data_IF_377657621308
#
_entry.id   IF_377657621308
#
_cell.length_a   1.000
_cell.length_b   1.000
_cell.length_c   1.000
_cell.angle_alpha   90.00
_cell.angle_beta   90.00
_cell.angle_gamma   90.00
#
_symmetry.space_group_name_H-M   'P 1'
#
loop_
_entity.id
_entity.type
_entity.pdbx_description
1 polymer ?
#
# COMPACT_ATOMS: atom_id res chain seq x y z
N UNK A 1 -2.86 -20.77 -9.17
CA UNK A 1 -1.71 -20.24 -7.99
C UNK A 1 -2.89 -20.26 -6.88
N UNK A 2 -2.31 -20.91 -5.84
CA UNK A 2 -3.10 -20.56 -4.39
C UNK A 2 -2.66 -18.89 -4.45
N UNK A 3 -4.00 -18.08 -3.99
CA UNK A 3 -3.87 -16.88 -3.32
C UNK A 3 -3.18 -16.58 -2.24
N UNK A 4 -2.26 -16.61 -2.10
CA UNK A 4 -0.91 -16.61 -1.10
C UNK A 4 -1.25 -15.55 -0.26
N UNK A 5 -1.34 -15.40 1.26
CA UNK A 5 -1.22 -14.04 2.25
C UNK A 5 0.09 -13.09 2.04
N UNK A 6 -0.11 -11.69 1.62
CA UNK A 6 1.15 -10.92 1.11
C UNK A 6 0.98 -9.99 2.57
N UNK A 7 2.11 -9.75 2.95
CA UNK A 7 2.70 -9.33 3.83
C UNK A 7 3.05 -7.89 3.29
N UNK A 8 2.90 -6.65 3.59
CA UNK A 8 3.18 -5.41 3.08
C UNK A 8 4.06 -4.47 4.43
N UNK A 9 4.43 -3.24 3.71
CA UNK A 9 4.51 -2.01 4.38
C UNK A 9 4.01 -1.35 4.49
N UNK A 10 3.86 -0.65 6.14
CA UNK A 10 2.41 0.16 6.17
C UNK A 10 2.93 1.28 7.19
N UNK A 11 2.56 2.47 7.04
CA UNK A 11 3.58 3.29 7.82
C UNK A 11 2.05 4.48 8.25
N UNK A 12 0.56 3.85 8.12
CA UNK A 12 -0.76 4.59 8.77
C UNK A 12 -1.00 3.85 10.12
N UNK A 13 -1.59 4.76 11.19
CA UNK A 13 -2.36 4.71 12.03
C UNK A 13 -3.14 3.31 12.09
N UNK A 14 -2.69 2.36 12.80
CA UNK A 14 -3.33 1.06 13.24
C UNK A 14 -3.08 -0.03 12.41
N UNK A 15 -2.12 0.39 11.47
CA UNK A 15 -1.77 -0.95 10.37
C UNK A 15 -1.33 -2.08 10.89
N UNK A 16 -0.55 -1.88 11.85
CA UNK A 16 0.01 -3.37 12.30
C UNK A 16 -0.60 -3.91 13.49
N UNK A 17 -1.75 -3.73 14.10
CA UNK A 17 -2.36 -4.23 15.10
C UNK A 17 -3.04 -5.59 15.32
N UNK A 18 -3.02 -5.64 14.04
CA UNK A 18 -3.35 -7.68 13.79
C UNK A 18 -2.10 -8.59 13.73
N UNK A 19 -1.16 -7.72 13.20
CA UNK A 19 0.58 -8.75 13.14
C UNK A 19 1.34 -8.37 14.44
N UNK A 20 0.83 -7.06 15.75
CA UNK A 20 1.65 -7.07 16.79
C UNK A 20 0.95 -7.87 17.58
N UNK A 21 -0.25 -7.74 17.72
CA UNK A 21 -1.25 -8.56 18.37
C UNK A 21 -0.48 -10.19 18.61
N UNK A 22 -0.57 -10.51 17.23
CA UNK A 22 -0.11 -12.50 17.22
C UNK A 22 1.50 -12.49 17.40
N UNK A 23 2.55 -11.32 16.83
CA UNK A 23 3.66 -11.60 16.58
C UNK A 23 4.67 -10.70 17.49
N UNK A 24 4.16 -9.69 18.58
CA UNK A 24 5.20 -8.48 19.11
C UNK A 24 5.21 -7.52 18.31
N UNK A 25 5.47 -6.28 18.86
CA UNK A 25 5.87 -4.86 18.38
C UNK A 25 7.07 -5.22 17.42
N UNK A 26 7.82 -6.08 17.36
CA UNK A 26 8.90 -5.72 16.25
C UNK A 26 8.42 -5.95 14.83
N UNK A 27 7.17 -6.19 14.62
CA UNK A 27 6.06 -6.95 14.00
C UNK A 27 5.70 -5.05 13.17
N UNK A 28 6.33 -3.75 14.11
CA UNK A 28 5.02 -2.41 13.33
C UNK A 28 5.84 -2.42 12.01
N UNK A 29 4.39 -1.68 11.13
CA UNK A 29 5.06 -1.22 10.11
C UNK A 29 4.92 -2.10 9.14
N UNK A 30 4.24 -3.24 9.43
CA UNK A 30 3.30 -4.66 8.39
C UNK A 30 2.41 -4.74 8.78
N UNK A 31 1.81 -4.71 7.86
CA UNK A 31 0.39 -5.35 7.58
C UNK A 31 0.19 -6.77 6.79
N UNK A 32 -1.13 -7.00 6.53
CA UNK A 32 -1.54 -8.33 6.11
C UNK A 32 -2.07 -7.94 4.55
N UNK A 33 -2.02 -8.08 3.48
CA UNK A 33 -2.60 -8.56 2.36
C UNK A 33 -3.80 -9.61 2.56
N UNK A 34 -4.44 -9.97 2.85
CA UNK A 34 -5.37 -11.05 3.10
C UNK A 34 -5.71 -11.53 1.64
N UNK A 35 -5.94 -12.94 0.99
CA UNK A 35 -6.43 -13.54 0.05
C UNK A 35 -7.11 -12.99 -1.30
N UNK A 36 -6.49 -12.30 -2.11
CA UNK A 36 -6.65 -11.30 -3.48
C UNK A 36 -6.21 -9.93 -3.00
N UNK A 37 -6.05 -9.53 -2.04
CA UNK A 37 -5.10 -8.45 -1.59
C UNK A 37 -4.41 -8.33 -2.52
N UNK A 38 -3.99 -6.67 -2.12
CA UNK A 38 -2.20 -6.13 -2.61
C UNK A 38 -1.52 -5.20 -1.50
N UNK A 39 -0.34 -5.05 -2.41
CA UNK A 39 0.50 -4.05 -1.38
C UNK A 39 0.26 -2.72 -1.72
N UNK A 40 0.39 -1.39 -0.99
CA UNK A 40 0.20 0.08 -2.00
C UNK A 40 1.51 0.77 -1.60
N UNK A 41 1.81 1.69 -2.53
CA UNK A 41 2.95 2.37 -2.27
C UNK A 41 2.13 3.67 -2.80
N UNK A 42 1.77 4.83 -2.29
CA UNK A 42 1.01 6.30 -2.80
C UNK A 42 2.28 7.35 -2.02
N UNK A 43 2.44 8.13 -3.53
CA UNK A 43 3.67 9.41 -2.84
C UNK A 43 2.78 10.76 -3.36
N UNK A 44 2.47 12.07 -2.51
CA UNK A 44 2.05 12.80 -2.32
C UNK A 44 2.89 13.90 -2.89
N UNK A 45 2.58 14.45 -4.07
CA UNK A 45 3.68 15.89 -4.73
C UNK A 45 3.38 17.04 -4.11
N UNK A 46 3.99 18.13 -3.81
CA UNK A 46 3.88 19.43 -3.91
C UNK A 46 3.68 20.12 -4.88
N UNK A 47 3.16 21.24 -5.28
CA UNK A 47 3.46 21.88 -6.24
C UNK A 47 4.52 22.32 -6.86
N UNK A 48 5.71 21.94 -5.93
CA UNK A 48 7.04 22.18 -6.19
C UNK A 48 7.80 20.71 -7.38
N UNK A 49 6.90 19.64 -7.05
CA UNK A 49 7.52 18.10 -7.37
C UNK A 49 8.09 17.49 -6.60
N UNK A 50 8.22 18.12 -5.26
CA UNK A 50 8.75 17.27 -4.55
C UNK A 50 7.84 15.97 -3.75
N UNK A 51 8.73 15.16 -3.12
CA UNK A 51 8.07 14.46 -1.79
C UNK A 51 7.49 14.88 -0.80
N UNK A 52 6.13 15.22 -0.66
CA UNK A 52 5.50 15.57 0.36
C UNK A 52 5.16 14.82 1.75
N UNK A 53 4.69 13.40 1.03
CA UNK A 53 4.47 11.94 1.70
C UNK A 53 4.48 10.87 1.06
N UNK A 54 4.76 10.15 1.86
CA UNK A 54 4.76 8.72 1.30
C UNK A 54 3.59 7.86 2.48
N UNK A 55 2.57 7.23 1.85
CA UNK A 55 1.61 6.00 1.72
C UNK A 55 1.66 4.96 1.90
N UNK A 56 2.18 4.01 2.84
CA UNK A 56 2.06 2.32 2.64
C UNK A 56 1.39 2.03 3.06
N UNK A 57 0.39 0.52 2.85
CA UNK A 57 -0.63 -0.05 3.18
C UNK A 57 -1.06 -1.20 2.69
N UNK A 58 -1.76 -2.01 3.10
CA UNK A 58 -2.15 -3.14 2.55
C UNK A 58 -3.67 -2.67 1.96
N UNK A 59 -4.10 -3.22 0.72
CA UNK A 59 -4.91 -3.53 0.36
C UNK A 59 -5.83 -5.06 0.43
N UNK A 60 -7.21 -4.97 0.68
CA UNK A 60 -8.10 -5.51 1.02
C UNK A 60 -8.95 -5.99 -0.07
N UNK A 61 -9.00 -7.41 -0.43
CA UNK A 61 -9.75 -7.07 -1.68
C UNK A 61 -11.10 -6.91 -1.93
N UNK A 62 -12.23 -6.31 -1.23
CA UNK A 62 -13.36 -5.80 -1.01
C UNK A 62 -12.95 -4.00 -1.46
N UNK A 63 -11.61 -3.69 -0.87
CA UNK A 63 -11.26 -2.71 -1.81
C UNK A 63 -10.68 -2.13 -3.15
N UNK A 64 -10.55 -2.80 -3.49
CA UNK A 64 -10.04 -3.36 -5.12
C UNK A 64 -11.04 -3.30 -6.11
N UNK A 65 -11.67 -1.96 -6.34
CA UNK A 65 -13.16 -1.58 -6.95
C UNK A 65 -12.55 -0.75 -8.21
N UNK A 66 -12.90 -1.10 -9.46
CA UNK A 66 -13.21 -2.55 -10.03
C UNK A 66 -12.17 -3.43 -9.86
N UNK A 67 -12.50 -4.33 -10.16
CA UNK A 67 -11.22 -5.61 -10.08
C UNK A 67 -9.97 -5.36 -10.63
N UNK A 68 -10.89 -5.26 -12.14
CA UNK A 68 -9.24 -5.00 -12.78
C UNK A 68 -8.31 -3.93 -13.10
N UNK A 69 -8.89 -2.98 -12.23
CA UNK A 69 -8.63 -2.08 -12.42
C UNK A 69 -8.99 -1.08 -11.30
N UNK A 70 -8.47 -0.81 -9.92
CA UNK A 70 -8.97 -0.47 -9.17
C UNK A 70 -8.61 0.91 -8.61
N UNK A 71 -9.48 1.64 -8.27
CA UNK A 71 -8.89 3.54 -7.74
C UNK A 71 -8.40 3.52 -7.00
N UNK A 72 -8.15 2.57 -5.72
CA UNK A 72 -7.70 2.65 -4.99
C UNK A 72 -5.37 2.57 -5.65
N UNK A 73 -5.43 2.24 -6.86
CA UNK A 73 -4.29 1.70 -7.53
C UNK A 73 -3.96 2.70 -8.80
N UNK A 74 -4.72 4.00 -8.83
CA UNK A 74 -4.56 4.72 -9.59
C UNK A 74 -4.11 5.95 -9.28
N UNK A 75 -3.14 6.44 -9.90
CA UNK A 75 -2.85 7.76 -9.88
C UNK A 75 -3.38 9.30 -10.04
N UNK A 76 -3.39 10.09 -9.42
CA UNK A 76 -4.33 11.62 -9.55
C UNK A 76 -2.81 12.59 -9.91
N UNK A 77 -3.63 13.21 -10.89
CA UNK A 77 -2.50 14.83 -11.63
C UNK A 77 -3.43 15.80 -11.58
N UNK A 78 -3.69 16.30 -10.65
CA UNK A 78 -4.52 17.39 -11.27
C UNK A 78 -3.96 18.97 -10.23
N UNK A 79 -4.81 20.01 -10.61
CA UNK A 79 -3.47 21.51 -10.36
C UNK A 79 -4.05 21.53 -8.42
N UNK A 80 -4.48 20.60 -8.13
CA UNK A 80 -4.68 21.04 -6.85
C UNK A 80 -4.18 19.73 -5.82
N UNK A 81 -3.97 18.57 -6.89
CA UNK A 81 -3.11 17.11 -5.86
C UNK A 81 -2.14 16.73 -7.15
N UNK A 82 -1.46 15.82 -6.74
CA UNK A 82 -0.24 15.25 -7.68
C UNK A 82 -0.13 13.74 -6.45
N UNK A 83 -0.56 12.81 -6.79
CA UNK A 83 -0.24 11.53 -6.22
C UNK A 83 -0.01 10.28 -7.26
N UNK A 84 1.36 9.88 -6.91
CA UNK A 84 1.37 8.81 -7.41
C UNK A 84 1.40 7.46 -6.93
N UNK A 85 0.69 6.29 -7.46
CA UNK A 85 0.01 5.21 -6.38
C UNK A 85 0.72 4.17 -7.33
N UNK A 86 1.26 3.03 -6.78
CA UNK A 86 1.77 1.97 -7.28
C UNK A 86 1.00 1.03 -6.22
N UNK A 87 0.56 -0.48 -6.84
CA UNK A 87 0.04 -1.49 -6.69
C UNK A 87 1.03 -2.77 -7.27
N UNK A 88 1.48 -3.52 -5.92
CA UNK A 88 1.72 -4.59 -6.69
C UNK A 88 1.55 -5.89 -5.58
N UNK A 89 1.48 -7.52 -6.22
CA UNK A 89 1.14 -8.38 -5.72
C UNK A 89 2.37 -9.45 -5.87
N UNK A 90 3.26 -9.54 -6.27
CA UNK A 90 4.14 -10.05 -7.32
C UNK A 90 5.08 -11.00 -6.12
N UNK A 91 5.24 -9.85 -4.62
CA UNK A 91 6.26 -10.47 -3.12
C UNK A 91 5.43 -9.92 -2.34
N UNK A 92 5.94 -10.06 -1.10
CA UNK A 92 5.72 -9.74 -0.03
C UNK A 92 6.22 -8.15 0.14
N UNK A 93 6.33 -7.62 0.36
CA UNK A 93 6.99 -6.13 0.62
C UNK A 93 7.11 -5.37 -0.16
N UNK A 94 6.65 -5.54 -1.66
CA UNK A 94 6.88 -4.80 -2.99
C UNK A 94 6.51 -3.51 -3.14
N UNK A 95 5.59 -3.23 -2.27
CA UNK A 95 5.63 -1.71 -1.75
C UNK A 95 6.92 -0.97 -0.99
N UNK A 96 7.73 -1.14 -0.57
CA UNK A 96 8.92 -0.70 0.09
C UNK A 96 9.96 -0.37 -0.94
N UNK A 97 10.24 -0.71 -2.60
CA UNK A 97 11.34 -0.48 -3.16
C UNK A 97 10.60 0.56 -3.88
N UNK A 98 11.80 1.77 -3.40
CA UNK A 98 11.83 3.19 -3.90
C UNK A 98 11.91 2.94 -5.63
N UNK A 99 10.53 3.34 -5.89
CA UNK A 99 11.04 3.55 -7.76
C UNK A 99 11.31 4.74 -7.89
N UNK A 100 12.26 5.15 -8.38
CA UNK A 100 12.34 6.23 -8.91
C UNK A 100 12.45 6.76 -10.14
#
# INVERSE_FOLDING_TARGET
MKNSELLCRCNHDGCSREITDIAGSKYEGICRAHTGGQCRRMVHLGKDKKIKEVVLSCMHADQLVPKERPFVCQSVNTSQLIQIVKCCRDSSFCNDKKVF
#
